data_IF_935248643320
#
_entry.id   IF_935248643320
#
_cell.length_a   1.000
_cell.length_b   1.000
_cell.length_c   1.000
_cell.angle_alpha   90.00
_cell.angle_beta   90.00
_cell.angle_gamma   90.00
#
_symmetry.space_group_name_H-M   'P 1'
#
loop_
_entity.id
_entity.type
_entity.pdbx_description
1 polymer ?
#
# COMPACT_ATOMS: atom_id res chain seq x y z
N UNK A 1 -13.77 -30.78 5.68
CA UNK A 1 -14.94 -29.72 5.12
C UNK A 1 -13.84 -28.78 4.43
N UNK A 2 -13.46 -28.36 3.48
CA UNK A 2 -12.70 -27.23 3.14
C UNK A 2 -13.79 -25.93 3.66
N UNK A 3 -13.12 -25.39 4.51
CA UNK A 3 -13.80 -24.08 5.22
C UNK A 3 -13.74 -23.06 4.13
N UNK A 4 -14.95 -21.93 3.94
CA UNK A 4 -15.15 -20.81 3.42
C UNK A 4 -14.24 -20.14 3.19
N UNK A 5 -12.95 -19.54 3.89
CA UNK A 5 -11.85 -19.24 3.96
C UNK A 5 -11.77 -19.32 3.08
N UNK A 6 -10.86 -21.10 2.45
CA UNK A 6 -10.05 -21.59 2.18
C UNK A 6 -10.89 -21.66 -0.06
N UNK A 7 -12.03 -21.71 -0.09
CA UNK A 7 -12.64 -21.18 -1.14
C UNK A 7 -12.65 -20.17 -1.89
N UNK A 8 -12.61 -18.89 -1.06
CA UNK A 8 -12.24 -17.50 -1.35
C UNK A 8 -10.52 -17.31 -1.92
N UNK A 9 -9.75 -18.18 -0.96
CA UNK A 9 -8.38 -18.20 -1.43
C UNK A 9 -8.04 -18.90 -2.61
N UNK A 10 -9.14 -19.77 -3.25
CA UNK A 10 -8.96 -20.78 -4.67
C UNK A 10 -9.60 -20.41 -5.74
N UNK A 11 -10.79 -19.55 -5.45
CA UNK A 11 -11.61 -18.36 -6.46
C UNK A 11 -10.74 -17.17 -6.79
N UNK A 12 -9.30 -17.21 -6.45
CA UNK A 12 -8.63 -16.05 -6.20
C UNK A 12 -8.26 -15.90 -7.49
N UNK A 13 -8.05 -15.73 -8.75
CA UNK A 13 -6.92 -16.58 -10.08
C UNK A 13 -5.68 -16.77 -9.40
N UNK A 14 -4.61 -17.44 -9.17
CA UNK A 14 -3.44 -17.78 -8.84
C UNK A 14 -2.63 -16.84 -9.67
N UNK A 15 -2.50 -15.71 -10.54
CA UNK A 15 -1.94 -14.38 -11.60
C UNK A 15 -2.65 -13.24 -10.72
N UNK A 16 -3.84 -13.01 -10.14
CA UNK A 16 -4.22 -11.91 -9.17
C UNK A 16 -3.28 -11.76 -7.72
N UNK A 17 -3.43 -13.46 -7.41
CA UNK A 17 -2.62 -13.55 -6.00
C UNK A 17 -0.92 -13.01 -6.43
N UNK A 18 -0.36 -13.68 -7.09
CA UNK A 18 0.88 -13.08 -7.38
C UNK A 18 0.97 -11.92 -8.08
N UNK A 19 0.47 -11.10 -8.59
CA UNK A 19 0.55 -10.10 -9.07
C UNK A 19 0.75 -8.71 -7.23
N UNK A 20 -0.27 -9.16 -6.45
CA UNK A 20 -0.59 -8.60 -5.07
C UNK A 20 0.71 -8.88 -4.26
N UNK A 21 0.99 -10.30 -4.59
CA UNK A 21 1.92 -10.56 -3.83
C UNK A 21 3.64 -9.72 -4.18
N UNK A 22 3.83 -9.78 -5.59
CA UNK A 22 4.59 -8.63 -6.18
C UNK A 22 4.41 -7.43 -6.27
N UNK A 23 3.63 -6.65 -5.95
CA UNK A 23 3.17 -5.09 -5.50
C UNK A 23 4.02 -4.92 -3.95
N UNK A 24 3.13 -5.58 -3.11
CA UNK A 24 3.27 -5.43 -1.56
C UNK A 24 4.85 -5.77 -1.67
N UNK A 25 5.31 -7.10 -2.17
CA UNK A 25 6.98 -7.11 -2.00
C UNK A 25 8.08 -5.55 -2.56
N UNK A 26 7.62 -5.44 -4.00
CA UNK A 26 8.19 -3.81 -4.33
C UNK A 26 8.20 -3.18 -3.17
N UNK A 27 7.05 -2.91 -2.47
CA UNK A 27 6.50 -1.85 -2.16
C UNK A 27 7.38 -1.88 -0.81
N UNK A 28 7.63 -3.27 -0.34
CA UNK A 28 8.10 -3.42 0.96
C UNK A 28 9.53 -3.35 0.79
N UNK A 29 10.19 -3.63 -0.12
CA UNK A 29 11.67 -3.57 -0.65
C UNK A 29 12.03 -2.13 -0.58
N UNK A 30 11.09 -1.16 -1.41
CA UNK A 30 11.33 -0.12 -1.40
C UNK A 30 11.74 1.05 0.11
N UNK A 31 10.23 0.05 0.65
CA UNK A 31 10.31 1.07 2.32
C UNK A 31 11.91 0.99 3.05
N UNK A 32 12.05 -0.45 2.98
CA UNK A 32 13.35 -1.20 3.80
C UNK A 32 14.83 -0.23 2.85
N UNK A 33 14.77 -0.12 1.65
CA UNK A 33 15.88 0.74 0.97
C UNK A 33 15.50 1.77 1.34
N UNK A 34 14.81 2.58 1.54
CA UNK A 34 14.85 4.30 2.01
C UNK A 34 15.24 4.17 3.51
N UNK A 35 14.52 3.44 4.31
CA UNK A 35 14.88 3.61 5.88
C UNK A 35 16.56 3.33 5.95
N UNK A 36 17.08 2.21 5.07
CA UNK A 36 18.12 1.68 5.41
C UNK A 36 19.62 3.45 4.34
N UNK A 37 18.66 3.79 3.66
CA UNK A 37 19.55 4.76 3.07
C UNK A 37 19.32 6.14 4.50
N UNK A 38 18.28 6.41 4.62
CA UNK A 38 17.90 7.53 5.67
C UNK A 38 19.04 6.66 6.98
N UNK A 39 19.20 5.35 7.65
CA UNK A 39 20.11 5.10 8.56
C UNK A 39 21.64 5.36 8.37
N UNK A 40 22.08 5.29 6.87
CA UNK A 40 23.09 5.16 6.64
C UNK A 40 23.99 6.92 6.37
N UNK A 41 23.28 7.59 5.46
CA UNK A 41 23.07 9.64 5.92
C UNK A 41 22.85 9.45 6.84
N UNK A 42 22.08 9.30 8.03
CA UNK A 42 21.66 10.45 8.98
C UNK A 42 22.22 9.62 10.40
N UNK A 43 22.93 8.52 10.99
CA UNK A 43 23.54 7.81 11.72
C UNK A 43 24.41 9.17 12.56
N UNK A 44 24.95 9.90 12.26
CA UNK A 44 25.71 10.60 13.00
C UNK A 44 24.92 12.39 13.08
N UNK A 45 23.58 12.18 12.74
CA UNK A 45 22.79 13.53 13.38
C UNK A 45 21.58 13.30 13.70
N UNK A 46 21.43 12.49 15.24
CA UNK A 46 19.94 11.96 15.90
C UNK A 46 19.07 13.11 16.04
N UNK A 47 19.22 14.48 15.50
CA UNK A 47 18.19 15.35 15.31
C UNK A 47 17.54 15.48 13.84
N UNK A 48 18.63 15.32 12.68
CA UNK A 48 17.80 14.72 11.53
C UNK A 48 17.11 13.38 11.30
N UNK A 49 17.57 12.38 12.08
CA UNK A 49 16.82 11.12 12.24
C UNK A 49 15.28 11.40 12.86
N UNK A 50 15.33 11.84 13.58
CA UNK A 50 14.07 12.48 14.23
C UNK A 50 13.28 13.13 13.55
N UNK A 51 13.79 13.85 12.74
CA UNK A 51 13.08 14.48 11.70
C UNK A 51 12.00 14.24 10.83
N UNK A 52 13.06 13.17 10.40
CA UNK A 52 12.91 11.79 9.34
C UNK A 52 11.87 11.32 9.74
N UNK A 53 11.82 10.46 11.03
CA UNK A 53 10.74 9.77 11.63
C UNK A 53 9.15 10.73 11.87
N UNK A 54 9.13 11.52 12.09
CA UNK A 54 8.09 12.59 12.20
C UNK A 54 7.59 13.09 10.43
N UNK A 55 8.73 12.89 9.55
CA UNK A 55 8.20 13.16 8.71
C UNK A 55 7.55 11.88 7.74
N UNK A 56 7.63 10.98 8.08
CA UNK A 56 6.94 9.65 7.96
C UNK A 56 5.92 9.64 8.64
N UNK A 57 6.04 9.45 10.13
CA UNK A 57 4.51 9.68 10.63
C UNK A 57 3.22 10.55 10.08
N UNK A 58 3.91 12.09 9.81
CA UNK A 58 2.95 12.85 9.71
C UNK A 58 2.23 12.46 7.93
N UNK A 59 3.55 12.13 7.29
CA UNK A 59 3.02 11.34 5.40
C UNK A 59 2.19 10.14 6.16
N UNK A 60 2.05 9.66 6.99
CA UNK A 60 1.82 8.18 7.39
C UNK A 60 0.42 8.58 7.33
N UNK A 61 0.26 9.49 8.46
CA UNK A 61 -1.23 10.09 8.98
C UNK A 61 -2.11 10.68 7.95
N UNK A 62 -1.55 11.59 7.16
CA UNK A 62 -2.09 12.21 5.90
C UNK A 62 -2.89 10.97 4.89
N UNK A 63 -2.06 9.84 4.36
CA UNK A 63 -2.45 8.38 3.70
C UNK A 63 -3.60 7.98 4.30
N UNK A 64 -3.46 7.88 5.51
CA UNK A 64 -4.92 7.28 6.47
C UNK A 64 -6.20 8.38 6.80
N UNK A 65 -5.86 9.62 6.08
CA UNK A 65 -7.28 10.56 6.24
C UNK A 65 -8.63 9.80 5.61
N UNK A 66 -9.38 10.13 6.27
CA UNK A 66 -10.65 9.74 5.89
C UNK A 66 -11.07 9.97 4.68
N UNK A 67 -11.03 10.95 3.96
CA UNK A 67 -11.24 12.09 2.87
C UNK A 67 -10.59 10.13 1.61
N UNK A 68 -9.28 9.96 1.91
CA UNK A 68 -8.49 9.15 1.29
C UNK A 68 -9.00 7.80 0.69
N UNK A 69 -9.94 7.68 2.27
CA UNK A 69 -10.43 5.70 2.36
C UNK A 69 -11.47 5.99 1.89
N UNK A 70 -12.41 7.34 2.01
CA UNK A 70 -13.41 6.87 1.40
C UNK A 70 -13.61 6.81 0.07
N UNK A 71 -12.51 8.02 -0.92
CA UNK A 71 -12.12 7.62 -2.30
C UNK A 71 -11.70 6.45 -2.89
N UNK A 72 -10.97 5.43 -1.76
CA UNK A 72 -11.09 4.35 -2.55
C UNK A 72 -11.60 2.88 -2.37
N UNK A 73 -12.42 3.37 -1.30
CA UNK A 73 -13.92 2.70 -0.76
C UNK A 73 -15.02 2.83 -2.29
N UNK A 74 -15.40 4.18 -2.30
CA UNK A 74 -16.39 4.38 -3.72
C UNK A 74 -15.82 3.97 -4.97
N UNK A 75 -14.90 4.45 -5.28
CA UNK A 75 -14.01 3.78 -6.63
C UNK A 75 -14.06 2.27 -6.53
N UNK A 76 -13.58 1.57 -5.63
CA UNK A 76 -13.28 0.02 -5.54
C UNK A 76 -15.45 -0.31 -5.45
N UNK A 77 -15.90 -0.02 -4.78
CA UNK A 77 -17.36 -0.49 -4.34
C UNK A 77 -17.89 -0.37 -6.32
N UNK A 78 -17.51 1.07 -6.79
CA UNK A 78 -18.03 1.24 -8.06
C UNK A 78 -17.92 0.19 -9.02
N UNK A 79 -16.25 -0.24 -9.12
CA UNK A 79 -15.90 -1.07 -10.03
C UNK A 79 -16.31 -2.66 -9.38
N UNK A 80 -16.59 -3.25 -8.31
CA UNK A 80 -17.54 -4.27 -8.52
C UNK A 80 -19.26 -3.93 -8.75
N UNK A 81 -19.27 -3.24 -8.45
CA UNK A 81 -21.00 -3.10 -9.18
C UNK A 81 -21.00 -3.01 -10.93
N UNK A 82 -19.47 -2.96 -11.21
CA UNK A 82 -19.43 -2.73 -12.58
C UNK A 82 -19.13 -4.41 -13.04
N UNK A 83 -18.79 -5.45 -12.10
CA UNK A 83 -18.42 -6.53 -12.28
C UNK A 83 -17.44 -6.46 -12.31
N UNK A 84 -16.50 -5.90 -12.54
CA UNK A 84 -14.86 -5.97 -12.16
C UNK A 84 -14.19 -6.24 -10.85
N UNK A 85 -13.14 -6.80 -10.98
CA UNK A 85 -12.33 -6.79 -9.78
C UNK A 85 -11.37 -5.64 -9.26
N UNK A 86 -11.37 -5.23 -8.50
CA UNK A 86 -10.61 -3.99 -8.28
C UNK A 86 -9.23 -4.14 -7.57
N UNK A 87 -8.31 -5.06 -7.82
CA UNK A 87 -6.95 -5.42 -7.84
C UNK A 87 -5.95 -4.42 -7.58
N UNK A 88 -5.85 -3.53 -8.49
CA UNK A 88 -5.16 -2.32 -8.68
C UNK A 88 -5.42 -0.87 -8.32
N UNK A 89 -6.73 -0.50 -7.84
CA UNK A 89 -7.22 0.89 -7.85
C UNK A 89 -6.47 1.94 -6.53
N UNK A 90 -5.84 0.59 -5.63
CA UNK A 90 -4.82 1.44 -4.79
C UNK A 90 -3.94 1.78 -5.05
N UNK A 91 -3.36 1.00 -5.98
CA UNK A 91 -1.81 1.06 -7.09
C UNK A 91 -1.82 2.61 -7.70
N UNK A 92 -3.27 2.81 -8.64
CA UNK A 92 -3.38 3.64 -9.01
C UNK A 92 -3.75 5.01 -8.35
N UNK A 93 -4.16 4.78 -6.88
CA UNK A 93 -4.97 6.05 -6.44
C UNK A 93 -3.18 6.67 -5.84
N UNK A 94 -2.48 5.98 -5.36
CA UNK A 94 -1.25 6.48 -5.09
C UNK A 94 -0.53 6.65 -5.56
N UNK A 95 -0.63 6.42 -7.30
CA UNK A 95 -0.24 7.34 -8.64
C UNK A 95 -0.68 8.47 -8.79
N UNK A 96 -1.81 8.69 -8.87
CA UNK A 96 -3.14 9.71 -8.92
C UNK A 96 -2.65 11.08 -8.17
N UNK A 97 -2.21 10.62 -6.90
CA UNK A 97 -2.10 11.90 -5.90
C UNK A 97 -0.40 12.34 -5.96
N UNK A 98 0.75 11.55 -6.68
CA UNK A 98 2.09 11.68 -6.67
C UNK A 98 2.26 12.89 -7.83
N UNK A 99 1.24 13.23 -8.54
CA UNK A 99 1.82 14.04 -9.93
C UNK A 99 1.26 15.42 -9.50
#
# INVERSE_FOLDING_TARGET
>A
MPGFVSRIWNESDAGVRGRLIALYAFLAAANVLVWLWAYFGLHNNPVLFGSAFLAYTFGLRHAVDADHIAAIDNSTRKLMQQGRRPVSVGFFFALGHAV
#
